data_IF_847717787869
#
_entry.id   IF_847717787869
#
_cell.length_a   1.000
_cell.length_b   1.000
_cell.length_c   1.000
_cell.angle_alpha   90.00
_cell.angle_beta   90.00
_cell.angle_gamma   90.00
#
_symmetry.space_group_name_H-M   'P 1'
#
loop_
_entity.id
_entity.type
_entity.pdbx_description
1 polymer ?
#
# COMPACT_ATOMS: atom_id res chain seq x y z
N UNK A 1 -57.52 9.61 38.47
CA UNK A 1 -56.78 9.74 38.90
C UNK A 1 -55.00 8.87 38.55
N UNK A 2 -54.22 9.36 38.70
CA UNK A 2 -54.06 10.92 37.24
C UNK A 2 -53.26 10.40 36.58
N UNK A 3 -52.25 11.72 35.34
CA UNK A 3 -50.74 11.58 36.47
C UNK A 3 -50.85 13.05 35.46
N UNK A 4 -49.72 13.51 36.56
CA UNK A 4 -49.27 15.21 35.88
C UNK A 4 -48.24 14.91 34.48
N UNK A 5 -48.53 16.63 34.23
CA UNK A 5 -47.52 17.25 32.71
C UNK A 5 -46.25 17.55 33.48
N UNK A 6 -45.46 18.12 32.05
CA UNK A 6 -44.40 18.20 31.69
C UNK A 6 -43.04 18.19 32.49
N UNK A 7 -41.87 17.83 31.76
CA UNK A 7 -40.48 18.46 31.87
C UNK A 7 -39.72 18.55 30.76
N UNK A 8 -39.35 19.81 30.32
CA UNK A 8 -38.51 19.86 29.03
C UNK A 8 -37.11 19.98 29.53
N UNK A 9 -36.41 19.77 28.43
CA UNK A 9 -35.09 20.58 27.79
C UNK A 9 -34.67 19.76 26.56
N UNK A 10 -34.08 20.81 26.73
CA UNK A 10 -33.63 21.19 24.48
C UNK A 10 -32.29 21.93 24.55
N UNK A 11 -31.04 21.61 23.29
CA UNK A 11 -31.37 21.47 22.13
C UNK A 11 -31.15 20.36 21.39
N UNK A 12 -30.89 19.91 20.24
CA UNK A 12 -30.46 20.57 18.78
C UNK A 12 -28.98 20.40 18.27
N UNK A 13 -28.10 19.64 17.53
CA UNK A 13 -27.36 20.15 16.48
C UNK A 13 -27.94 19.37 15.11
N UNK A 14 -28.41 20.03 14.30
CA UNK A 14 -28.89 20.14 12.75
C UNK A 14 -27.83 20.13 11.61
N UNK A 15 -27.34 19.39 11.28
CA UNK A 15 -26.26 19.81 10.55
C UNK A 15 -26.42 18.25 9.28
N UNK A 16 -26.97 19.19 7.99
CA UNK A 16 -26.78 18.85 6.60
C UNK A 16 -26.93 17.49 6.35
N UNK A 17 -27.66 16.71 6.06
CA UNK A 17 -28.04 15.54 5.47
C UNK A 17 -27.74 15.65 3.60
N UNK A 18 -26.05 15.67 3.42
CA UNK A 18 -25.60 15.79 1.98
C UNK A 18 -26.14 14.46 1.67
N UNK A 19 -26.95 13.89 0.84
CA UNK A 19 -26.91 12.45 0.45
C UNK A 19 -25.70 12.27 -0.65
N UNK A 20 -24.66 11.61 -0.58
CA UNK A 20 -23.59 11.86 -0.92
C UNK A 20 -24.52 10.26 -1.25
N UNK A 21 -24.65 9.74 -2.61
CA UNK A 21 -24.67 8.57 -3.19
C UNK A 21 -23.44 7.36 -2.67
N UNK A 22 -22.89 7.01 -2.17
CA UNK A 22 -21.85 6.07 -2.23
C UNK A 22 -21.99 4.96 -3.10
N UNK A 23 -21.95 4.83 -3.89
CA UNK A 23 -22.13 3.92 -5.09
C UNK A 23 -21.69 2.53 -4.61
N UNK A 24 -22.01 1.30 -4.31
CA UNK A 24 -21.91 0.40 -3.82
C UNK A 24 -20.15 -0.51 -4.78
N UNK A 25 -18.91 -0.25 -3.90
CA UNK A 25 -18.18 -1.08 -4.42
C UNK A 25 -18.17 -2.31 -4.41
N UNK A 26 -18.45 -2.95 -5.36
CA UNK A 26 -18.97 -5.06 -5.89
C UNK A 26 -17.39 -5.41 -5.36
N UNK A 27 -17.30 -5.87 -3.46
CA UNK A 27 -16.15 -6.28 -3.10
C UNK A 27 -16.25 -7.96 -3.21
N UNK A 28 -16.77 -8.31 -4.23
CA UNK A 28 -16.59 -9.69 -4.66
C UNK A 28 -15.16 -10.11 -5.64
N UNK A 29 -14.11 -10.43 -4.84
CA UNK A 29 -13.29 -11.15 -5.10
C UNK A 29 -12.17 -11.43 -3.74
N UNK A 30 -11.97 -12.09 -2.83
CA UNK A 30 -11.45 -12.45 -1.78
C UNK A 30 -10.92 -11.75 -0.83
N UNK A 31 -10.10 -11.70 0.11
CA UNK A 31 -9.94 -10.83 1.52
C UNK A 31 -8.60 -10.56 1.00
N UNK A 32 -8.67 -8.76 0.51
CA UNK A 32 -7.51 -8.18 0.54
C UNK A 32 -6.53 -7.86 1.63
N UNK A 33 -5.91 -8.45 2.86
CA UNK A 33 -4.86 -8.19 3.40
C UNK A 33 -3.90 -7.21 2.96
N UNK A 34 -4.02 -5.93 3.15
CA UNK A 34 -2.89 -4.91 2.75
C UNK A 34 -2.28 -4.08 4.20
N UNK A 35 -1.28 -4.51 4.79
CA UNK A 35 -0.89 -4.13 5.65
C UNK A 35 0.54 -3.26 5.30
N UNK A 36 0.38 -2.46 5.17
CA UNK A 36 1.02 -0.93 4.62
C UNK A 36 1.36 -0.29 6.10
N UNK A 37 2.52 -0.68 6.93
CA UNK A 37 3.24 -0.01 8.23
C UNK A 37 4.19 1.19 8.05
N UNK A 38 3.40 2.43 7.93
CA UNK A 38 4.11 3.56 7.98
C UNK A 38 4.51 4.10 9.42
N UNK A 39 6.03 3.47 9.62
CA UNK A 39 6.72 3.74 10.57
C UNK A 39 6.82 5.62 10.93
N UNK A 40 6.51 6.17 10.84
CA UNK A 40 6.06 8.32 10.84
C UNK A 40 7.21 8.82 11.41
N UNK A 41 8.95 9.00 10.51
CA UNK A 41 9.99 9.80 10.94
C UNK A 41 9.92 10.54 9.89
N UNK A 42 9.47 10.79 8.98
CA UNK A 42 9.57 11.92 7.54
C UNK A 42 8.19 12.33 6.74
N UNK A 43 8.49 13.27 6.14
CA UNK A 43 7.69 14.29 5.13
C UNK A 43 7.42 13.23 4.07
N UNK A 44 6.32 13.02 3.80
CA UNK A 44 5.99 12.89 2.13
C UNK A 44 6.64 11.72 1.09
N UNK A 45 6.50 10.69 2.42
CA UNK A 45 6.47 9.58 2.30
C UNK A 45 5.64 8.71 0.86
N UNK A 46 5.56 8.14 0.37
CA UNK A 46 4.43 7.87 -0.66
C UNK A 46 4.28 5.94 -0.97
N UNK A 47 3.14 5.57 -0.72
CA UNK A 47 2.95 3.86 -0.83
C UNK A 47 2.11 3.41 -2.04
N UNK A 48 1.50 3.33 -3.34
CA UNK A 48 0.98 3.07 -3.95
C UNK A 48 1.16 1.24 -4.13
N UNK A 49 0.16 0.29 -3.64
CA UNK A 49 -0.22 -0.90 -4.21
C UNK A 49 -1.62 -1.27 -4.71
N UNK A 50 -1.25 -1.98 -5.88
CA UNK A 50 -2.38 -2.31 -7.31
C UNK A 50 -2.20 -3.62 -7.20
N UNK A 51 -3.30 -4.50 -6.60
CA UNK A 51 -3.14 -5.73 -6.98
C UNK A 51 -4.28 -6.56 -7.22
N UNK A 52 -4.36 -7.48 -8.74
CA UNK A 52 -5.39 -7.38 -9.31
C UNK A 52 -5.21 -9.30 -9.20
N UNK A 53 -6.08 -9.83 -8.43
CA UNK A 53 -6.08 -11.69 -8.63
C UNK A 53 -6.44 -11.97 -7.16
N UNK A 54 -5.94 -13.34 -6.83
CA UNK A 54 -6.64 -13.98 -6.26
C UNK A 54 -4.93 -13.74 -4.86
N UNK A 55 -5.20 -13.52 -3.59
CA UNK A 55 -4.39 -14.12 -2.19
C UNK A 55 -2.81 -13.20 -2.64
N UNK A 56 -3.06 -12.71 -3.57
CA UNK A 56 -1.64 -11.74 -3.55
C UNK A 56 -1.29 -10.67 -2.27
N UNK A 57 -0.02 -10.57 -1.91
CA UNK A 57 0.07 -10.24 -0.31
C UNK A 57 1.30 -8.54 -0.97
N UNK A 58 1.39 -7.63 0.09
CA UNK A 58 2.09 -6.64 -0.21
C UNK A 58 2.20 -6.06 1.25
N UNK A 59 3.75 -5.79 1.73
CA UNK A 59 4.19 -6.06 2.94
C UNK A 59 5.40 -4.54 2.65
N UNK A 60 4.69 -3.79 3.01
CA UNK A 60 5.65 -1.83 2.73
C UNK A 60 5.95 -1.37 3.34
N UNK A 61 7.51 -0.84 3.71
CA UNK A 61 8.16 -0.34 5.33
C UNK A 61 8.71 1.05 4.52
N UNK A 62 8.83 2.30 5.23
CA UNK A 62 9.25 3.35 4.88
C UNK A 62 9.48 3.97 5.84
N UNK A 63 11.05 4.02 5.70
CA UNK A 63 11.59 5.09 6.85
C UNK A 63 12.49 6.12 6.83
N UNK A 64 12.17 7.72 7.18
CA UNK A 64 12.87 8.94 6.41
C UNK A 64 12.07 9.21 5.70
N UNK A 65 12.65 10.22 4.89
CA UNK A 65 11.62 11.26 3.65
C UNK A 65 11.70 11.06 2.28
N UNK A 66 10.30 11.34 2.03
CA UNK A 66 10.29 11.64 0.03
C UNK A 66 10.63 10.21 -0.50
N UNK A 67 10.32 8.87 0.09
CA UNK A 67 10.50 7.34 -0.44
C UNK A 67 8.97 7.16 -1.15
N UNK A 68 9.59 6.32 -1.98
CA UNK A 68 8.35 5.88 -3.30
C UNK A 68 8.44 4.88 -3.70
N UNK A 69 7.22 4.05 -3.07
CA UNK A 69 7.18 2.34 -3.58
C UNK A 69 5.89 2.46 -4.27
N UNK A 70 5.55 2.39 -5.35
CA UNK A 70 4.66 1.58 -6.43
C UNK A 70 4.99 0.15 -6.93
N UNK A 71 4.03 0.10 -6.39
CA UNK A 71 3.79 -1.83 -6.70
C UNK A 71 2.24 -2.72 -6.86
N UNK A 72 2.62 -3.20 -8.32
CA UNK A 72 1.48 -3.51 -9.26
C UNK A 72 1.53 -5.10 -9.22
N UNK A 73 0.42 -5.83 -8.51
CA UNK A 73 0.51 -7.49 -8.79
C UNK A 73 -0.95 -7.89 -9.64
N UNK A 74 -0.25 -8.57 -10.73
CA UNK A 74 -1.56 -9.03 -11.80
C UNK A 74 -1.46 -10.51 -11.36
N UNK A 75 -2.11 -11.52 -11.16
CA UNK A 75 -2.41 -12.79 -11.18
C UNK A 75 -2.86 -13.13 -9.47
N UNK A 76 -2.26 -14.27 -9.13
CA UNK A 76 -2.38 -15.36 -7.85
C UNK A 76 -1.50 -15.53 -7.04
N UNK A 77 -1.57 -15.35 -5.50
CA UNK A 77 -0.27 -15.95 -5.18
C UNK A 77 0.75 -15.15 -5.15
N UNK A 78 0.87 -13.84 -5.85
CA UNK A 78 2.56 -13.28 -5.55
C UNK A 78 2.93 -12.11 -4.47
N UNK A 79 3.83 -12.52 -3.94
CA UNK A 79 3.99 -11.42 -3.03
C UNK A 79 5.13 -10.76 -2.62
N UNK A 80 5.11 -9.45 -2.27
CA UNK A 80 6.00 -8.01 -2.60
C UNK A 80 6.54 -7.75 -1.15
N UNK A 81 7.56 -7.21 -1.06
CA UNK A 81 8.15 -7.16 0.53
C UNK A 81 8.56 -6.20 0.40
N UNK A 82 8.82 -4.78 0.52
CA UNK A 82 9.45 -3.68 0.45
C UNK A 82 9.79 -2.73 1.67
N UNK A 83 11.58 -2.70 2.05
CA UNK A 83 11.92 -2.04 2.57
C UNK A 83 12.84 -0.53 2.30
N UNK A 84 12.40 0.57 2.59
CA UNK A 84 13.32 1.61 2.27
C UNK A 84 13.53 2.49 3.67
N UNK A 85 14.45 2.81 3.27
CA UNK A 85 15.38 3.35 4.58
C UNK A 85 16.13 4.50 4.42
N UNK A 86 15.93 5.73 4.51
CA UNK A 86 17.23 7.34 4.31
C UNK A 86 15.65 8.37 3.43
N UNK A 87 16.38 8.17 2.39
CA UNK A 87 15.54 9.74 1.40
C UNK A 87 15.33 9.48 -0.25
N UNK A 88 14.55 9.89 -1.13
CA UNK A 88 14.25 10.25 -1.96
C UNK A 88 14.42 8.46 -2.95
N UNK A 89 13.89 7.19 -1.88
CA UNK A 89 14.53 6.02 -2.45
C UNK A 89 13.50 5.61 -3.65
N UNK A 90 13.21 5.11 -4.61
CA UNK A 90 11.93 4.38 -5.21
C UNK A 90 11.94 3.26 -5.46
N UNK A 91 11.14 2.56 -5.34
CA UNK A 91 10.61 1.15 -5.53
C UNK A 91 9.46 0.90 -7.03
N UNK A 92 9.65 0.43 -7.76
CA UNK A 92 8.99 -0.22 -9.16
C UNK A 92 8.39 -1.14 -9.34
N UNK A 93 7.72 -2.19 -8.68
CA UNK A 93 7.56 -3.63 -8.67
C UNK A 93 6.35 -3.80 -9.35
N UNK A 94 6.56 -4.57 -10.88
CA UNK A 94 5.52 -5.21 -11.35
C UNK A 94 6.03 -6.63 -11.54
N UNK A 95 4.59 -7.21 -10.67
CA UNK A 95 4.34 -8.72 -10.88
C UNK A 95 3.27 -9.22 -11.45
N UNK A 96 3.59 -10.09 -12.67
CA UNK A 96 2.85 -10.41 -13.50
C UNK A 96 2.49 -12.16 -13.50
N UNK A 97 1.24 -12.57 -12.87
CA UNK A 97 1.76 -14.24 -12.68
C UNK A 97 1.47 -14.66 -11.59
N UNK A 98 1.61 -16.02 -10.73
CA UNK A 98 1.70 -16.53 -9.68
C UNK A 98 2.62 -17.22 -9.14
N UNK A 99 2.92 -17.05 -7.99
CA UNK A 99 3.68 -17.42 -6.96
C UNK A 99 5.30 -16.10 -7.49
N UNK A 100 5.07 -15.41 -7.45
CA UNK A 100 6.23 -14.39 -7.67
C UNK A 100 6.78 -13.45 -6.35
N UNK A 101 7.69 -14.06 -5.86
CA UNK A 101 8.31 -13.15 -4.73
C UNK A 101 8.99 -12.15 -5.22
N UNK A 102 8.73 -11.03 -4.54
CA UNK A 102 9.52 -10.10 -4.41
C UNK A 102 10.48 -9.48 -3.17
N UNK A 103 11.76 -9.43 -2.78
CA UNK A 103 11.92 -8.57 -1.65
C UNK A 103 12.84 -7.20 -1.95
N UNK A 104 12.91 -6.13 -1.50
CA UNK A 104 13.40 -5.06 -1.92
C UNK A 104 13.78 -4.48 -0.67
N UNK A 105 14.82 -4.05 -0.50
CA UNK A 105 15.81 -3.37 0.57
C UNK A 105 16.73 -2.38 0.12
N UNK A 106 15.99 -1.24 0.15
CA UNK A 106 16.48 -0.10 -0.14
C UNK A 106 17.24 0.85 1.00
N UNK A 107 18.46 1.22 1.14
CA UNK A 107 19.27 1.52 2.35
C UNK A 107 20.36 2.88 1.60
N UNK A 108 19.98 4.13 2.19
CA UNK A 108 20.73 5.19 1.86
C UNK A 108 19.82 6.23 1.12
N UNK A 109 20.11 7.48 -0.20
CA UNK A 109 19.18 8.22 -0.36
C UNK A 109 19.34 7.98 -2.45
N UNK A 110 18.38 8.39 -2.55
CA UNK A 110 18.51 8.58 -4.17
C UNK A 110 18.56 7.01 -4.75
N UNK A 111 17.97 6.05 -4.43
CA UNK A 111 18.04 5.01 -5.15
C UNK A 111 16.84 4.46 -5.50
N UNK A 112 17.09 3.76 -6.60
CA UNK A 112 15.82 3.09 -7.73
C UNK A 112 15.96 1.98 -8.10
N UNK A 113 15.24 1.05 -7.56
CA UNK A 113 14.83 -0.40 -8.09
C UNK A 113 14.09 -0.39 -8.85
N UNK A 114 13.90 -0.80 -9.99
CA UNK A 114 12.97 -1.33 -10.67
C UNK A 114 12.85 -2.63 -11.19
N UNK A 115 11.37 -3.84 -10.79
CA UNK A 115 11.52 -5.06 -10.65
C UNK A 115 10.33 -5.50 -11.54
N UNK A 116 10.36 -5.86 -12.98
CA UNK A 116 9.36 -6.60 -13.74
C UNK A 116 9.75 -8.34 -13.82
N UNK A 117 8.62 -8.43 -13.16
CA UNK A 117 8.74 -10.01 -13.20
C UNK A 117 7.44 -10.78 -13.66
N UNK A 118 7.72 -11.77 -14.52
CA UNK A 118 6.70 -12.21 -15.45
C UNK A 118 6.65 -13.68 -15.49
N UNK A 119 5.89 -14.36 -15.17
CA UNK A 119 5.48 -16.14 -14.98
C UNK A 119 5.18 -16.22 -13.28
N UNK A 120 6.72 -16.79 -12.75
CA UNK A 120 6.60 -17.28 -11.22
C UNK A 120 8.43 -17.25 -10.86
N UNK A 121 8.97 -17.05 -9.84
CA UNK A 121 10.30 -16.94 -9.71
C UNK A 121 10.38 -15.84 -7.75
N UNK A 122 11.42 -15.99 -7.73
CA UNK A 122 11.68 -15.36 -6.32
C UNK A 122 13.04 -14.15 -6.42
N UNK A 123 12.36 -13.05 -6.32
CA UNK A 123 14.00 -11.91 -6.33
C UNK A 123 13.78 -11.52 -4.91
N UNK A 124 15.14 -11.54 -4.35
CA UNK A 124 15.66 -10.47 -3.12
C UNK A 124 16.78 -9.44 -3.88
N UNK A 125 16.73 -8.27 -3.57
CA UNK A 125 17.00 -7.27 -4.02
C UNK A 125 17.64 -6.31 -2.93
N UNK A 126 18.73 -6.12 -2.56
CA UNK A 126 19.77 -5.75 -1.42
C UNK A 126 20.51 -4.41 -1.81
N UNK A 127 20.22 -3.18 -1.73
CA UNK A 127 20.79 -2.02 -2.43
C UNK A 127 21.22 -1.07 -1.37
N UNK A 128 22.33 -1.33 -1.00
CA UNK A 128 23.15 -0.03 0.51
C UNK A 128 23.76 0.36 -0.23
N UNK A 129 23.20 1.64 -1.31
CA UNK A 129 24.31 3.03 -1.76
C UNK A 129 23.54 4.46 -1.52
N UNK A 130 24.43 5.09 -2.10
CA UNK A 130 23.53 6.60 -2.33
C UNK A 130 24.03 6.49 -3.98
N UNK A 131 22.27 7.11 -4.59
CA UNK A 131 22.29 7.55 -5.93
C UNK A 131 22.51 5.93 -6.86
N UNK A 132 22.30 4.79 -6.49
CA UNK A 132 22.41 3.33 -7.39
C UNK A 132 20.87 3.28 -8.03
N UNK A 133 21.27 2.58 -9.23
CA UNK A 133 19.95 2.56 -9.55
C UNK A 133 20.17 0.59 -10.21
N UNK A 134 18.73 -0.37 -9.73
CA UNK A 134 19.02 -1.76 -10.14
C UNK A 134 18.09 -2.02 -11.10
N UNK A 135 18.06 -2.67 -12.47
CA UNK A 135 17.03 -2.73 -13.35
C UNK A 135 16.70 -4.00 -13.27
N UNK A 136 15.74 -4.72 -12.75
CA UNK A 136 15.73 -6.57 -13.63
C UNK A 136 14.08 -6.32 -14.37
N UNK A 137 13.98 -7.19 -15.33
CA UNK A 137 12.99 -7.56 -16.15
C UNK A 137 13.05 -9.20 -16.70
N UNK A 138 12.70 -9.96 -15.89
CA UNK A 138 11.94 -11.56 -16.50
C UNK A 138 11.10 -11.61 -17.09
N UNK A 139 11.26 -12.75 -17.94
CA UNK A 139 10.12 -13.25 -18.91
C UNK A 139 10.34 -14.80 -18.58
#
# INVERSE_FOLDING_TARGET
MPNTSIRFWVPLILLCSCMTSAQELNVNELPVTLQALLERSGRDNLIELVQQGNANQGLLFQSGNDNKADVKQVGNDNDALITQIGSNNEVQLLQVGSQNTASVTQIGNDNLVQLNQLGSGNFSIQQIADGAAISITQY
#
